data_IF_601526324682
#
_entry.id   IF_601526324682
#
_cell.length_a   1.000
_cell.length_b   1.000
_cell.length_c   1.000
_cell.angle_alpha   90.00
_cell.angle_beta   90.00
_cell.angle_gamma   90.00
#
_symmetry.space_group_name_H-M   'P 1'
#
loop_
_entity.id
_entity.type
_entity.pdbx_description
1 polymer ?
#
# COMPACT_ATOMS: atom_id res chain seq x y z
N UNK A 1 -16.64 3.19 -2.93
CA UNK A 1 -16.30 3.75 -1.98
C UNK A 1 -15.80 5.08 -0.90
N UNK A 2 -16.38 5.80 -0.53
CA UNK A 2 -15.07 7.05 -0.08
C UNK A 2 -14.40 6.33 0.89
N UNK A 3 -12.72 7.05 0.62
CA UNK A 3 -11.45 6.44 1.21
C UNK A 3 -11.56 7.85 2.16
N UNK A 4 -11.92 9.03 1.79
CA UNK A 4 -11.01 10.02 2.63
C UNK A 4 -10.92 10.19 4.44
N UNK A 5 -11.58 9.02 4.91
CA UNK A 5 -11.88 9.06 6.24
C UNK A 5 -10.48 7.85 6.63
N UNK A 6 -10.39 7.03 5.83
CA UNK A 6 -9.51 6.16 5.85
C UNK A 6 -8.14 6.78 5.91
N UNK A 7 -7.76 7.59 4.43
CA UNK A 7 -6.48 7.72 4.16
C UNK A 7 -6.04 9.69 5.04
N UNK A 8 -7.15 10.02 5.99
CA UNK A 8 -6.94 10.69 6.83
C UNK A 8 -6.61 9.86 8.34
N UNK A 9 -6.79 8.68 8.58
CA UNK A 9 -6.25 8.19 9.79
C UNK A 9 -5.16 7.35 9.33
N UNK A 10 -4.80 7.26 8.14
CA UNK A 10 -3.24 6.94 7.79
C UNK A 10 -2.76 7.82 7.52
N UNK A 11 -2.86 9.11 7.96
CA UNK A 11 -2.12 10.38 8.02
C UNK A 11 -1.18 10.48 6.15
N UNK A 12 -2.10 10.41 5.47
CA UNK A 12 -2.11 10.77 3.85
C UNK A 12 -3.34 11.93 3.28
N UNK A 13 -2.55 12.78 2.55
CA UNK A 13 -3.45 13.54 1.96
C UNK A 13 -3.48 13.21 0.54
N UNK A 14 -5.36 13.04 -0.31
CA UNK A 14 -5.33 12.58 -1.67
C UNK A 14 -5.23 14.00 -2.65
N UNK A 15 -3.63 13.75 -2.83
CA UNK A 15 -3.59 14.94 -4.09
C UNK A 15 -3.54 14.56 -5.27
N UNK A 16 -3.46 13.15 -5.30
CA UNK A 16 -3.63 12.77 -7.25
C UNK A 16 -4.39 11.14 -7.16
N UNK A 17 -4.41 10.69 -8.17
CA UNK A 17 -4.30 9.30 -8.47
C UNK A 17 -3.24 8.59 -7.78
N UNK A 18 -3.51 7.58 -7.21
CA UNK A 18 -1.93 6.94 -6.72
C UNK A 18 -2.89 5.70 -5.76
N UNK A 19 -1.39 4.24 -6.14
CA UNK A 19 -1.67 3.28 -5.65
C UNK A 19 -1.53 3.63 -4.07
N UNK A 20 -2.23 2.02 -3.26
CA UNK A 20 -2.24 2.36 -1.66
C UNK A 20 -2.34 0.80 -1.62
N UNK A 21 -1.06 0.55 -1.00
CA UNK A 21 -0.68 -0.84 -0.34
C UNK A 21 -0.66 -1.43 1.29
N UNK A 22 -2.24 -1.94 1.22
CA UNK A 22 -2.51 -2.15 2.71
C UNK A 22 -1.73 -3.32 2.93
N UNK A 23 -1.08 -3.60 4.16
CA UNK A 23 -0.21 -4.74 4.43
C UNK A 23 -0.98 -5.22 5.59
N UNK A 24 -1.51 -5.65 5.88
CA UNK A 24 -1.57 -6.92 7.48
C UNK A 24 -0.39 -7.29 7.89
N UNK A 25 -0.66 -7.08 9.31
CA UNK A 25 0.68 -7.98 10.07
C UNK A 25 0.97 -9.32 9.92
N UNK A 26 -0.21 -9.90 10.23
CA UNK A 26 -0.64 -11.23 10.46
C UNK A 26 -1.57 -12.48 9.49
N UNK A 27 -0.91 -11.69 8.07
CA UNK A 27 -2.10 -12.55 7.37
C UNK A 27 -1.41 -13.62 7.00
N UNK A 28 -1.46 -13.93 5.84
CA UNK A 28 -0.73 -15.06 4.49
C UNK A 28 0.57 -14.66 4.62
N UNK A 29 1.54 -15.51 5.17
CA UNK A 29 2.80 -15.28 5.52
C UNK A 29 3.43 -14.94 4.10
N UNK A 30 3.32 -15.81 2.43
CA UNK A 30 3.18 -15.69 1.54
C UNK A 30 3.45 -14.37 1.20
N UNK A 31 1.56 -13.59 1.19
CA UNK A 31 1.49 -13.03 0.82
C UNK A 31 2.36 -11.49 1.38
N UNK A 32 2.18 -11.56 2.47
CA UNK A 32 2.99 -10.19 3.25
C UNK A 32 4.07 -10.46 3.25
N UNK A 33 4.89 -11.76 3.05
CA UNK A 33 6.50 -11.42 2.35
C UNK A 33 6.54 -10.61 1.01
N UNK A 34 5.77 -11.31 -0.14
CA UNK A 34 6.04 -10.92 -1.36
C UNK A 34 5.93 -9.56 -1.31
N UNK A 35 4.61 -8.89 -0.43
CA UNK A 35 4.28 -6.96 0.16
C UNK A 35 5.69 -6.55 0.02
N UNK A 36 6.66 -6.95 1.70
CA UNK A 36 7.83 -6.75 2.03
C UNK A 36 8.57 -6.36 0.78
N UNK A 37 9.06 -7.73 0.21
CA UNK A 37 9.87 -7.72 -1.03
C UNK A 37 9.28 -6.25 -2.47
N UNK A 38 8.24 -6.23 -2.53
CA UNK A 38 7.78 -5.27 -3.38
C UNK A 38 7.84 -4.13 -2.86
N UNK A 39 7.46 -3.33 -1.72
CA UNK A 39 8.03 -2.25 -0.78
C UNK A 39 9.41 -1.89 -0.83
N UNK A 40 10.08 -2.82 -0.57
CA UNK A 40 11.40 -2.36 -1.05
C UNK A 40 12.24 -2.11 -2.11
N UNK A 41 11.90 -2.51 -2.88
CA UNK A 41 12.06 -2.87 -4.51
C UNK A 41 11.84 -1.12 -5.09
N UNK A 42 10.44 -0.97 -4.39
CA UNK A 42 9.47 0.17 -4.88
C UNK A 42 9.23 0.99 -4.11
N UNK A 43 10.34 0.94 -3.01
CA UNK A 43 10.20 2.21 -1.93
C UNK A 43 9.68 3.82 -2.31
N UNK A 44 10.68 4.37 -2.91
CA UNK A 44 11.06 5.14 -3.69
C UNK A 44 9.64 5.92 -4.58
N UNK A 45 9.35 4.99 -5.18
CA UNK A 45 8.03 5.30 -6.06
C UNK A 45 7.08 6.32 -5.27
N UNK A 46 6.84 7.41 -6.51
CA UNK A 46 5.99 8.45 -6.33
C UNK A 46 4.60 8.21 -6.06
N UNK A 47 4.59 6.91 -7.01
CA UNK A 47 3.36 6.36 -7.59
C UNK A 47 2.43 5.10 -6.31
N UNK A 48 3.29 5.05 -5.27
CA UNK A 48 2.51 3.67 -4.33
C UNK A 48 2.86 4.56 -3.03
N UNK A 49 2.15 4.97 -2.44
CA UNK A 49 1.99 4.54 -0.52
C UNK A 49 1.35 3.50 0.17
N UNK A 50 2.60 2.92 1.37
CA UNK A 50 2.04 1.85 1.80
C UNK A 50 1.33 2.06 3.45
N UNK A 51 0.18 1.49 3.62
CA UNK A 51 0.03 1.25 5.06
C UNK A 51 0.06 0.19 5.43
N UNK A 52 0.47 -0.17 6.88
CA UNK A 52 0.23 -1.08 7.56
C UNK A 52 -1.11 -1.28 8.83
N UNK A 53 -1.50 -2.28 8.54
CA UNK A 53 -2.77 -2.64 9.74
C UNK A 53 -2.53 -3.04 10.61
N UNK A 54 -2.82 -3.34 11.65
CA UNK A 54 -2.32 -3.28 12.90
C UNK A 54 -0.99 -2.81 14.12
N UNK A 55 -1.52 -2.16 15.15
CA UNK A 55 -0.77 -1.64 15.54
C UNK A 55 0.55 -1.98 16.55
N UNK A 56 0.46 -3.04 16.78
CA UNK A 56 1.84 -3.80 17.97
C UNK A 56 2.97 -2.72 17.58
N UNK A 57 3.88 -2.58 16.50
CA UNK A 57 4.93 -1.86 16.77
C UNK A 57 5.61 -0.99 15.54
N UNK A 58 4.49 0.05 15.20
CA UNK A 58 4.53 0.85 14.56
C UNK A 58 6.33 1.32 13.99
N UNK A 59 7.00 1.48 15.42
CA UNK A 59 8.60 1.66 15.85
C UNK A 59 9.19 0.65 15.38
N UNK A 60 8.76 -0.84 15.33
CA UNK A 60 9.61 -1.82 14.90
C UNK A 60 9.38 -2.03 13.47
N UNK A 61 8.40 -1.72 12.69
CA UNK A 61 8.54 -1.35 11.07
C UNK A 61 9.13 0.27 10.61
N UNK A 62 9.42 1.01 11.43
CA UNK A 62 9.85 1.98 11.21
C UNK A 62 11.80 1.68 11.42
N UNK A 63 12.18 1.10 12.53
CA UNK A 63 13.06 0.76 12.72
C UNK A 63 13.40 -0.70 11.77
N UNK A 64 12.90 -1.48 11.37
CA UNK A 64 13.08 -1.87 10.54
C UNK A 64 13.28 -1.82 9.12
N UNK A 65 12.22 -0.60 8.61
CA UNK A 65 12.97 0.35 6.93
C UNK A 65 14.34 1.04 6.95
N UNK A 66 14.18 1.81 8.37
CA UNK A 66 15.17 2.38 8.59
C UNK A 66 16.92 1.39 8.92
N UNK A 67 17.16 0.51 9.26
CA UNK A 67 17.67 -0.64 8.98
C UNK A 67 18.45 -1.27 7.53
N UNK A 68 17.33 -0.74 6.53
CA UNK A 68 17.53 -1.21 5.32
C UNK A 68 17.44 -0.25 4.53
N UNK A 69 17.96 1.26 5.38
CA UNK A 69 18.21 2.65 4.52
C UNK A 69 17.20 3.46 4.08
N UNK A 70 15.87 2.94 4.84
CA UNK A 70 14.82 3.72 4.15
C UNK A 70 14.10 4.47 5.24
N UNK A 71 15.27 6.08 4.82
CA UNK A 71 15.03 7.02 6.13
C UNK A 71 13.54 7.65 6.10
N UNK A 72 12.80 7.83 4.73
CA UNK A 72 12.15 8.50 4.88
C UNK A 72 10.93 7.63 4.95
N UNK A 73 9.97 7.73 6.20
CA UNK A 73 8.93 7.56 6.25
C UNK A 73 7.54 8.14 5.82
N UNK A 74 7.44 9.33 5.29
CA UNK A 74 6.05 9.71 4.90
C UNK A 74 5.73 8.77 4.21
N UNK A 75 6.16 8.20 3.19
CA UNK A 75 5.86 6.92 2.24
C UNK A 75 4.20 5.61 2.91
N UNK A 76 4.98 6.22 4.42
CA UNK A 76 4.24 4.79 5.45
C UNK A 76 3.40 5.35 6.60
N UNK A 77 1.79 4.71 5.68
CA UNK A 77 0.85 4.90 7.22
C UNK A 77 0.57 3.85 8.08
N UNK A 78 -0.20 3.99 8.86
CA UNK A 78 -0.87 3.30 9.86
C UNK A 78 -2.12 3.22 9.95
N UNK A 79 -2.64 2.23 10.19
CA UNK A 79 -3.79 2.15 10.63
C UNK A 79 -4.52 1.39 11.51
N UNK A 80 -5.51 1.13 12.16
CA UNK A 80 -6.17 0.36 12.82
C UNK A 80 -6.73 -0.78 12.38
N UNK A 81 -6.61 -2.21 12.65
CA UNK A 81 -7.28 -3.46 12.07
C UNK A 81 -8.66 -3.35 11.82
N UNK A 82 -9.49 -2.82 12.69
CA UNK A 82 -10.68 -2.08 12.69
C UNK A 82 -11.31 -1.36 11.72
N UNK A 83 -10.42 -0.54 11.94
CA UNK A 83 -10.86 0.78 10.69
C UNK A 83 -10.35 0.28 9.18
N UNK A 84 -9.49 -0.27 9.42
CA UNK A 84 -9.08 -1.52 7.74
C UNK A 84 -10.49 -2.22 7.20
N UNK A 85 -11.18 -3.41 8.68
CA UNK A 85 -12.12 -4.25 8.30
C UNK A 85 -13.81 -3.60 7.61
N UNK A 86 -13.25 -2.12 8.38
CA UNK A 86 -14.93 -1.55 7.97
C UNK A 86 -14.50 -1.17 6.93
N UNK A 87 -13.63 -0.91 6.25
CA UNK A 87 -13.45 -0.38 5.13
C UNK A 87 -13.42 -1.11 3.72
N UNK A 88 -13.50 -2.64 4.46
CA UNK A 88 -13.55 -3.39 3.55
C UNK A 88 -12.28 -4.41 3.35
N UNK A 89 -11.58 -4.02 3.78
CA UNK A 89 -9.66 -4.41 3.80
C UNK A 89 -9.60 -6.05 4.02
N UNK A 90 -8.72 -6.69 3.85
CA UNK A 90 -8.27 -7.59 4.21
C UNK A 90 -7.07 -7.93 5.47
N UNK A 91 -7.78 -9.07 6.52
CA UNK A 91 -6.69 -9.12 7.78
C UNK A 91 -5.77 -9.94 7.36
N UNK A 92 -6.57 -10.35 6.01
CA UNK A 92 -5.56 -12.24 5.94
C UNK A 92 -4.88 -11.63 4.68
N UNK A 93 -5.23 -10.98 3.83
CA UNK A 93 -4.40 -10.59 2.26
C UNK A 93 -4.14 -9.11 2.16
N UNK A 94 -2.44 -8.93 1.50
CA UNK A 94 -2.87 -7.23 1.39
C UNK A 94 -3.79 -7.13 0.46
N UNK A 95 -4.16 -5.34 0.65
CA UNK A 95 -5.03 -5.11 -0.49
C UNK A 95 -4.53 -3.74 -1.57
N UNK A 96 -5.05 -4.00 -2.36
CA UNK A 96 -4.37 -2.70 -3.12
C UNK A 96 -5.98 -1.66 -3.22
N UNK A 97 -5.55 -0.52 -3.42
CA UNK A 97 -6.03 0.76 -3.25
C UNK A 97 -5.81 1.79 -4.82
N UNK A 98 -6.77 1.30 -5.54
CA UNK A 98 -6.60 2.37 -6.92
C UNK A 98 -7.55 3.46 -6.28
N UNK A 99 -6.49 5.12 -5.72
CA UNK A 99 -7.61 5.86 -5.60
C UNK A 99 -7.80 6.83 -6.64
N UNK A 100 -9.29 7.31 -6.59
CA UNK A 100 -9.69 7.69 -7.97
C UNK A 100 -8.91 9.41 -7.48
N UNK A 101 -8.80 10.51 -8.02
CA UNK A 101 -9.42 12.24 -7.63
C UNK A 101 -10.20 12.26 -6.73
N UNK A 102 -11.45 12.09 -6.98
CA UNK A 102 -12.70 11.47 -6.63
C UNK A 102 -12.78 11.15 -4.78
N UNK A 103 -11.62 10.21 -4.37
CA UNK A 103 -11.36 10.05 -3.23
C UNK A 103 -11.90 8.70 -3.15
N UNK A 104 -12.65 8.51 -4.24
CA UNK A 104 -12.96 6.72 -4.18
C UNK A 104 -12.16 6.09 -4.57
N UNK A 105 -12.05 4.53 -3.77
CA UNK A 105 -11.05 3.74 -4.23
C UNK A 105 -11.84 2.61 -4.55
N UNK A 106 -11.40 1.62 -5.50
CA UNK A 106 -11.21 0.41 -5.81
C UNK A 106 -10.71 -0.63 -5.35
N UNK A 107 -10.70 -1.65 -4.49
CA UNK A 107 -10.42 -2.44 -3.85
C UNK A 107 -9.73 -4.03 -4.65
N UNK A 108 -8.45 -4.09 -4.78
CA UNK A 108 -7.66 -5.87 -5.04
C UNK A 108 -7.20 -6.33 -4.22
N UNK A 109 -7.42 -7.55 -3.65
CA UNK A 109 -6.92 -8.30 -2.58
C UNK A 109 -5.67 -9.12 -3.46
N UNK A 110 -4.32 -8.88 -2.92
CA UNK A 110 -3.29 -9.05 -3.96
C UNK A 110 -2.60 -10.41 -3.22
N UNK A 111 -3.73 -11.53 -3.46
CA UNK A 111 -3.53 -13.06 -3.38
C UNK A 111 -3.44 -14.20 -4.62
N UNK A 112 -3.34 -13.82 -5.48
CA UNK A 112 -3.39 -14.32 -6.28
C UNK A 112 -1.46 -15.54 -6.07
N UNK A 113 -2.42 -16.58 -6.49
CA UNK A 113 -0.93 -17.63 -6.32
C UNK A 113 0.41 -17.34 -7.22
N UNK A 114 -0.02 -17.55 -8.19
CA UNK A 114 1.08 -17.24 -9.42
C UNK A 114 1.89 -15.44 -9.61
N UNK A 115 1.25 -14.84 -8.44
CA UNK A 115 1.31 -13.32 -8.34
C UNK A 115 1.34 -12.35 -9.80
N UNK A 116 0.36 -12.48 -10.34
CA UNK A 116 0.05 -11.69 -11.31
C UNK A 116 -0.73 -10.80 -11.06
N UNK A 117 -1.02 -10.36 -9.78
CA UNK A 117 -1.60 -8.94 -9.16
C UNK A 117 -0.17 -8.20 -9.26
N UNK A 118 0.60 -8.94 -8.46
CA UNK A 118 1.99 -7.61 -8.41
C UNK A 118 2.68 -8.03 -9.89
N UNK A 119 2.94 -8.25 -11.03
CA UNK A 119 3.08 -8.10 -12.08
C UNK A 119 2.02 -7.18 -12.55
N UNK A 120 1.24 -7.13 -12.81
CA UNK A 120 -0.09 -6.34 -13.18
C UNK A 120 0.42 -5.03 -12.63
N UNK A 121 0.31 -4.71 -11.48
CA UNK A 121 1.07 -3.71 -10.64
C UNK A 121 2.50 -2.94 -10.53
N UNK A 122 3.40 -3.73 -10.95
CA UNK A 122 4.54 -3.49 -11.68
C UNK A 122 4.21 -2.94 -12.74
N UNK A 123 3.44 -3.30 -13.64
CA UNK A 123 3.27 -2.67 -15.24
C UNK A 123 2.33 -1.61 -15.33
N UNK A 124 1.71 -1.11 -14.10
CA UNK A 124 0.85 -0.36 -14.36
C UNK A 124 1.69 1.23 -13.75
N UNK A 125 2.59 0.94 -12.63
CA UNK A 125 3.49 1.82 -11.99
C UNK A 125 4.33 2.08 -13.24
N UNK A 126 4.44 1.34 -14.43
CA UNK A 126 5.86 1.59 -15.33
C UNK A 126 5.18 2.10 -16.48
N UNK A 127 3.75 2.42 -16.97
CA UNK A 127 3.15 2.89 -18.17
C UNK A 127 2.99 4.40 -17.63
N UNK A 128 2.56 4.87 -16.67
CA UNK A 128 2.70 6.04 -16.17
C UNK A 128 3.72 6.99 -16.64
N UNK A 129 5.25 6.20 -17.18
CA UNK A 129 6.41 7.12 -17.14
C UNK A 129 6.90 7.15 -18.40
N UNK A 130 6.40 7.24 -19.42
CA UNK A 130 6.14 7.67 -20.81
C UNK A 130 6.00 9.22 -21.04
N UNK A 131 7.55 9.96 -20.79
CA UNK A 131 6.73 11.65 -21.03
C UNK A 131 6.36 11.39 -22.98
N UNK A 132 4.98 12.15 -22.90
CA UNK A 132 4.67 12.46 -24.26
C UNK A 132 5.54 13.24 -25.24
N UNK A 133 5.79 11.71 -26.53
CA UNK A 133 6.24 12.41 -27.82
C UNK A 133 5.90 12.59 -28.38
N UNK A 134 5.87 14.57 -28.68
CA UNK A 134 5.08 15.17 -29.49
C UNK A 134 5.48 15.08 -30.31
#
# INVERSE_FOLDING_TARGET
MDYSLFLKEAGFEVDNEEFMLVIPQNGCSTCVKKSYGFLLKNYESPKIKYVFTHYSSQKAIKVRLNVLGKEDVSRIGFIDLRVALENGLSQMYPSLLEIGKDGKAKVTFMNAEDGSDWQWLEEQMEQDSEPYKF
#
